data_IF_930497718727
#
_entry.id   IF_930497718727
#
_cell.length_a   1.000
_cell.length_b   1.000
_cell.length_c   1.000
_cell.angle_alpha   90.00
_cell.angle_beta   90.00
_cell.angle_gamma   90.00
#
_symmetry.space_group_name_H-M   'P 1'
#
loop_
_entity.id
_entity.type
_entity.pdbx_description
1 polymer ?
#
# COMPACT_ATOMS: atom_id res chain seq x y z
N UNK A 1 -72.32 -20.39 17.78
CA UNK A 1 -71.76 -20.51 17.20
C UNK A 1 -70.10 -19.79 17.80
N UNK A 2 -69.44 -20.28 17.83
CA UNK A 2 -68.25 -20.10 18.94
C UNK A 2 -67.15 -19.08 17.67
N UNK A 3 -67.06 -17.88 18.04
CA UNK A 3 -65.81 -17.38 17.11
C UNK A 3 -64.37 -17.91 17.48
N UNK A 4 -63.91 -18.31 16.91
CA UNK A 4 -62.46 -19.11 16.63
C UNK A 4 -61.35 -17.92 17.25
N UNK A 5 -61.30 -17.17 17.90
CA UNK A 5 -60.07 -16.78 18.17
C UNK A 5 -58.78 -17.97 17.91
N UNK A 6 -58.52 -17.51 16.56
CA UNK A 6 -57.07 -17.86 16.65
C UNK A 6 -56.21 -17.45 16.99
N UNK A 7 -55.45 -17.21 18.21
CA UNK A 7 -53.99 -16.63 19.02
C UNK A 7 -53.15 -16.68 17.92
N UNK A 8 -53.54 -17.05 16.49
CA UNK A 8 -52.00 -16.60 15.73
C UNK A 8 -52.14 -15.41 15.20
N UNK A 9 -50.93 -14.30 15.91
CA UNK A 9 -51.16 -13.17 15.54
C UNK A 9 -50.69 -12.81 13.34
N UNK A 10 -51.57 -12.03 13.00
CA UNK A 10 -51.10 -11.38 11.82
C UNK A 10 -49.74 -11.78 11.35
N UNK A 11 -49.31 -12.45 9.92
CA UNK A 11 -47.90 -11.87 9.44
C UNK A 11 -47.10 -11.05 9.96
N UNK A 12 -46.62 -10.87 10.38
CA UNK A 12 -45.47 -9.29 10.11
C UNK A 12 -45.28 -8.91 8.83
N UNK A 13 -46.13 -7.49 8.62
CA UNK A 13 -46.17 -6.81 7.40
C UNK A 13 -44.35 -6.26 7.12
N UNK A 14 -43.33 -6.42 8.09
CA UNK A 14 -42.05 -5.77 7.73
C UNK A 14 -41.21 -7.82 7.49
N UNK A 15 -40.69 -7.17 6.14
CA UNK A 15 -39.83 -8.31 5.64
C UNK A 15 -38.30 -7.82 6.38
N UNK A 16 -37.78 -8.90 6.55
CA UNK A 16 -36.59 -9.19 7.66
C UNK A 16 -35.64 -7.89 7.14
N UNK A 17 -34.99 -7.93 5.96
CA UNK A 17 -34.56 -6.25 5.17
C UNK A 17 -35.19 -5.12 5.65
N UNK A 18 -36.42 -5.06 6.46
CA UNK A 18 -37.23 -3.65 6.91
C UNK A 18 -36.36 -3.47 8.57
N UNK A 19 -36.27 -4.68 9.08
CA UNK A 19 -36.03 -4.81 10.65
C UNK A 19 -34.80 -4.31 10.23
N UNK A 20 -33.43 -4.44 9.68
CA UNK A 20 -32.30 -4.42 9.78
C UNK A 20 -31.81 -2.76 10.00
N UNK A 21 -32.98 -2.24 9.52
CA UNK A 21 -32.52 -0.70 9.78
C UNK A 21 -32.50 -0.20 11.25
N UNK A 22 -33.57 -0.93 12.04
CA UNK A 22 -33.47 -0.87 13.56
C UNK A 22 -32.27 -1.78 13.95
N UNK A 23 -31.33 -2.46 13.21
CA UNK A 23 -30.53 -3.01 13.78
C UNK A 23 -29.31 -2.03 14.38
N UNK A 24 -28.97 -1.87 15.66
CA UNK A 24 -27.21 -0.85 15.48
C UNK A 24 -26.21 -1.31 15.08
N UNK A 25 -25.65 -0.08 14.64
CA UNK A 25 -24.55 -0.24 13.31
C UNK A 25 -23.27 -1.46 14.64
N UNK A 26 -22.72 -2.08 14.03
CA UNK A 26 -21.89 -2.93 14.12
C UNK A 26 -21.02 -2.01 14.44
N UNK A 27 -20.43 -2.70 15.46
CA UNK A 27 -19.74 -2.06 16.35
C UNK A 27 -18.30 -1.69 15.73
N UNK A 28 -17.62 -0.14 15.39
CA UNK A 28 -16.49 0.53 15.06
C UNK A 28 -15.46 -0.88 15.41
N UNK A 29 -14.91 -0.95 14.09
CA UNK A 29 -13.89 -1.63 14.38
C UNK A 29 -12.63 -0.85 14.95
N UNK A 30 -11.73 -1.94 15.82
CA UNK A 30 -10.54 -1.30 16.60
C UNK A 30 -9.87 -0.29 15.70
N UNK A 31 -9.30 0.83 15.69
CA UNK A 31 -8.32 1.62 15.26
C UNK A 31 -6.84 0.72 14.51
N UNK A 32 -6.52 1.26 13.44
CA UNK A 32 -4.84 0.61 13.42
C UNK A 32 -3.87 1.38 14.40
N UNK A 33 -2.92 0.83 14.45
CA UNK A 33 -1.86 1.84 15.34
C UNK A 33 -0.18 1.79 15.16
N UNK A 34 0.23 2.01 15.40
CA UNK A 34 2.03 2.08 15.24
C UNK A 34 2.66 1.32 16.68
N UNK A 35 3.07 0.60 16.64
CA UNK A 35 4.29 -0.59 17.46
C UNK A 35 5.42 -0.04 16.61
N UNK A 36 6.87 0.84 17.78
CA UNK A 36 8.04 1.13 17.35
C UNK A 36 8.46 0.20 18.25
N UNK A 37 9.81 -0.03 17.73
CA UNK A 37 11.21 -1.24 18.15
C UNK A 37 11.46 -0.39 19.55
N UNK A 38 11.97 -0.72 20.67
CA UNK A 38 12.88 -0.24 21.61
C UNK A 38 14.23 -0.43 21.20
N UNK A 39 14.82 0.95 21.06
CA UNK A 39 14.43 2.10 22.07
C UNK A 39 13.63 2.84 21.47
N UNK A 40 12.95 3.36 21.94
CA UNK A 40 11.15 3.94 21.02
C UNK A 40 12.09 4.92 20.40
N UNK A 41 11.86 5.48 19.52
CA UNK A 41 12.21 6.86 18.16
C UNK A 41 11.79 7.79 19.03
N UNK A 42 12.53 9.11 18.62
CA UNK A 42 11.73 10.54 18.63
C UNK A 42 10.92 11.29 18.33
N UNK A 43 9.48 11.12 19.22
CA UNK A 43 8.10 11.09 18.02
C UNK A 43 7.84 12.74 17.46
N UNK A 44 7.29 13.19 16.67
CA UNK A 44 7.53 12.33 14.93
C UNK A 44 8.28 12.24 14.98
N UNK A 45 8.38 11.18 13.66
CA UNK A 45 9.34 10.76 12.73
C UNK A 45 9.81 11.81 11.56
N UNK A 46 11.10 12.57 11.48
CA UNK A 46 10.74 13.91 10.42
C UNK A 46 11.89 12.97 8.95
N UNK A 47 11.36 11.91 8.24
CA UNK A 47 11.95 11.28 7.25
C UNK A 47 12.89 12.85 6.15
N UNK A 48 13.37 12.71 5.76
CA UNK A 48 13.68 13.30 4.89
C UNK A 48 12.94 12.46 2.96
N UNK A 49 13.19 11.56 3.41
CA UNK A 49 12.49 10.58 2.45
C UNK A 49 11.82 9.27 3.05
N UNK A 50 10.43 8.99 2.54
CA UNK A 50 9.50 7.66 2.62
C UNK A 50 9.35 7.21 1.58
N UNK A 51 9.70 6.12 1.22
CA UNK A 51 9.33 4.97 0.24
C UNK A 51 8.13 4.43 0.83
N UNK A 52 7.02 3.87 0.29
CA UNK A 52 5.77 3.29 0.58
C UNK A 52 5.72 1.74 -0.23
N UNK A 53 6.33 0.82 -0.14
CA UNK A 53 5.66 -0.41 -1.24
C UNK A 53 4.71 -1.36 -1.26
N UNK A 54 3.70 -1.34 -1.51
CA UNK A 54 2.42 -1.96 -1.69
C UNK A 54 2.48 -3.25 -2.99
N UNK A 55 3.06 -2.96 -4.12
CA UNK A 55 3.40 -4.16 -5.20
C UNK A 55 4.17 -5.37 -4.88
N UNK A 56 4.27 -5.96 -5.59
CA UNK A 56 4.72 -7.58 -5.14
C UNK A 56 5.87 -7.44 -5.40
N UNK A 57 6.70 -6.80 -6.64
CA UNK A 57 7.62 -6.65 -7.14
C UNK A 57 8.46 -5.35 -6.49
N UNK A 58 7.76 -4.64 -5.80
CA UNK A 58 8.57 -3.32 -4.95
C UNK A 58 9.11 -4.04 -3.40
N UNK A 59 8.39 -4.61 -3.27
CA UNK A 59 8.50 -5.62 -1.63
C UNK A 59 9.12 -6.59 -1.84
N UNK A 60 9.41 -7.17 -3.15
CA UNK A 60 10.88 -8.14 -2.80
C UNK A 60 11.82 -7.60 -3.65
N UNK A 61 12.19 -6.31 -3.94
CA UNK A 61 13.32 -5.55 -4.28
C UNK A 61 13.52 -4.86 -2.76
N UNK A 62 12.89 -4.30 -1.73
CA UNK A 62 13.56 -3.97 -1.07
C UNK A 62 13.45 -4.90 0.48
N UNK A 63 12.81 -5.78 0.08
CA UNK A 63 12.95 -7.11 1.37
C UNK A 63 14.83 -7.63 1.27
N UNK A 64 14.82 -7.98 0.11
CA UNK A 64 16.25 -8.16 -0.64
C UNK A 64 17.61 -7.65 0.13
N UNK A 65 17.12 -6.08 0.07
CA UNK A 65 17.78 -5.18 0.83
C UNK A 65 18.70 -5.18 2.08
N UNK A 66 19.88 -5.52 2.00
CA UNK A 66 20.31 -5.47 3.34
C UNK A 66 21.21 -4.17 4.37
N UNK A 67 20.68 -3.37 3.74
CA UNK A 67 21.20 -2.51 4.86
C UNK A 67 19.85 -1.31 5.32
N UNK A 68 19.06 -2.31 5.62
CA UNK A 68 17.61 -1.67 6.25
C UNK A 68 17.67 -1.92 8.06
N UNK A 69 17.20 -1.36 9.13
CA UNK A 69 17.00 -1.62 10.62
C UNK A 69 15.14 -1.61 10.89
N UNK A 70 14.70 -2.64 11.85
CA UNK A 70 13.24 -2.78 11.54
C UNK A 70 13.65 -1.73 12.59
N UNK A 71 12.86 -0.31 12.41
CA UNK A 71 11.96 -0.38 13.83
C UNK A 71 10.59 0.25 14.41
N UNK A 72 9.74 -0.11 13.25
CA UNK A 72 8.51 -0.82 13.85
C UNK A 72 7.70 -1.59 12.65
N UNK A 73 6.48 -1.26 13.29
CA UNK A 73 5.34 -1.82 12.60
C UNK A 73 3.87 -1.19 12.91
N UNK A 74 3.18 -1.42 11.99
CA UNK A 74 1.99 -0.69 11.75
C UNK A 74 0.79 -2.32 11.94
N UNK A 75 0.07 -2.22 12.88
CA UNK A 75 -0.64 -3.18 13.22
C UNK A 75 -2.71 -2.94 12.80
N UNK A 76 -2.97 -3.74 11.69
CA UNK A 76 -4.27 -3.78 11.51
C UNK A 76 -4.89 -4.75 12.57
N UNK A 77 -5.68 -4.76 13.51
CA UNK A 77 -6.39 -5.23 14.15
C UNK A 77 -7.19 -6.74 13.47
N UNK A 78 -7.48 -6.12 12.47
CA UNK A 78 -8.53 -7.49 11.85
C UNK A 78 -7.65 -8.37 11.05
N UNK A 79 -6.24 -8.14 10.82
CA UNK A 79 -5.52 -9.27 10.48
C UNK A 79 -4.90 -10.05 11.14
N UNK A 80 -5.06 -11.09 10.95
CA UNK A 80 -4.47 -12.44 11.56
C UNK A 80 -3.50 -12.57 11.49
N UNK A 81 -2.63 -12.69 12.99
CA UNK A 81 -1.37 -12.71 13.15
C UNK A 81 -1.05 -14.58 12.62
N UNK A 82 -1.73 -15.35 12.12
CA UNK A 82 -1.48 -16.41 11.57
C UNK A 82 -0.45 -16.38 10.74
N UNK A 83 0.23 -17.54 10.96
CA UNK A 83 1.83 -17.93 9.91
C UNK A 83 2.66 -16.25 9.70
N UNK A 84 2.66 -15.46 10.86
CA UNK A 84 3.90 -14.61 10.78
C UNK A 84 4.74 -15.16 11.76
N UNK A 85 6.22 -15.13 10.63
CA UNK A 85 7.33 -15.76 11.23
C UNK A 85 7.94 -14.96 12.23
N UNK A 86 9.00 -15.38 13.03
CA UNK A 86 9.48 -14.68 14.11
C UNK A 86 10.80 -13.58 13.18
N UNK A 87 11.33 -13.83 12.15
CA UNK A 87 12.04 -13.12 11.52
C UNK A 87 11.03 -12.82 10.38
N UNK A 88 11.28 -11.22 9.93
CA UNK A 88 10.54 -10.68 8.68
C UNK A 88 10.95 -11.50 7.42
N UNK A 89 9.30 -12.37 6.76
CA UNK A 89 9.23 -12.46 5.85
C UNK A 89 8.52 -12.36 4.49
N UNK A 90 8.92 -12.79 3.47
CA UNK A 90 8.41 -11.99 2.26
C UNK A 90 6.52 -12.78 2.51
N UNK A 91 6.09 -13.74 3.01
CA UNK A 91 4.77 -14.15 3.40
C UNK A 91 4.06 -13.73 4.11
N UNK A 92 4.68 -12.86 5.41
CA UNK A 92 3.94 -12.47 6.39
C UNK A 92 3.05 -11.10 5.86
N UNK A 93 1.91 -11.28 6.36
CA UNK A 93 0.75 -10.25 6.44
C UNK A 93 0.97 -9.27 7.18
N UNK A 94 2.18 -8.49 7.21
CA UNK A 94 3.07 -7.59 8.18
C UNK A 94 2.88 -6.35 6.92
N UNK A 95 3.12 -5.50 8.14
CA UNK A 95 3.08 -3.62 7.93
C UNK A 95 4.34 -3.17 8.33
N UNK A 96 5.51 -3.40 7.81
CA UNK A 96 7.04 -3.05 8.54
C UNK A 96 7.49 -2.11 8.07
N UNK A 97 8.28 -1.53 9.13
CA UNK A 97 8.67 0.15 9.15
C UNK A 97 10.29 -0.33 9.54
N UNK A 98 11.19 0.17 8.14
CA UNK A 98 12.31 0.22 8.60
C UNK A 98 13.35 1.58 8.43
N UNK A 99 14.12 1.58 8.49
CA UNK A 99 14.91 2.98 9.01
C UNK A 99 16.26 2.29 8.05
N UNK A 100 16.70 2.59 6.88
CA UNK A 100 17.74 2.85 5.99
C UNK A 100 19.11 3.43 6.91
N UNK A 101 20.13 2.59 6.92
CA UNK A 101 21.42 2.45 7.13
C UNK A 101 22.37 3.31 6.79
N UNK A 102 23.31 4.32 7.21
CA UNK A 102 24.56 4.83 6.34
C UNK A 102 23.62 6.10 5.59
N UNK A 103 22.33 6.67 5.18
CA UNK A 103 22.19 7.62 4.55
C UNK A 103 22.53 8.46 5.92
N UNK A 104 22.94 10.62 5.36
CA UNK A 104 22.92 11.45 5.70
C UNK A 104 21.98 12.13 6.05
N UNK A 105 20.62 11.76 5.26
CA UNK A 105 19.55 11.78 5.93
C UNK A 105 18.78 11.21 6.31
N UNK A 106 17.55 11.17 7.39
CA UNK A 106 16.38 9.89 7.74
C UNK A 106 15.91 9.30 6.25
N UNK A 107 16.00 8.26 5.69
CA UNK A 107 15.34 7.67 5.28
C UNK A 107 14.11 6.48 5.74
N UNK A 108 13.25 6.00 5.61
CA UNK A 108 12.11 5.29 5.93
C UNK A 108 11.65 4.40 4.82
N UNK A 109 11.44 3.23 5.10
CA UNK A 109 10.59 2.33 4.25
C UNK A 109 9.28 1.88 5.13
N UNK A 110 8.39 1.70 4.14
CA UNK A 110 7.54 0.68 5.03
C UNK A 110 7.05 -0.11 3.37
N UNK A 111 7.15 -0.94 4.09
CA UNK A 111 6.70 -2.37 3.72
C UNK A 111 5.10 -2.89 3.78
N UNK A 112 4.32 -2.92 2.81
CA UNK A 112 3.16 -2.88 3.43
C UNK A 112 2.68 -4.23 2.66
N UNK A 113 2.68 -5.35 3.22
CA UNK A 113 2.35 -7.02 2.91
C UNK A 113 0.54 -7.09 3.07
N UNK A 114 0.79 -6.55 4.36
CA UNK A 114 -1.30 -6.93 5.02
C UNK A 114 -2.02 -6.12 3.40
N UNK A 115 -2.96 -7.25 3.83
CA UNK A 115 -3.98 -6.06 2.65
C UNK A 115 -4.96 -4.80 3.38
N UNK A 116 -4.69 -4.13 2.89
CA UNK A 116 -5.64 -2.77 3.55
C UNK A 116 -6.65 -2.86 2.76
N UNK A 117 -8.18 -2.50 3.15
CA UNK A 117 -9.37 -2.49 2.91
C UNK A 117 -9.36 -0.96 2.52
N UNK A 118 -10.60 -1.02 1.56
CA UNK A 118 -10.42 0.56 1.40
C UNK A 118 -11.16 1.57 1.76
N UNK A 119 -12.09 0.94 3.15
CA UNK A 119 -12.29 1.92 4.72
C UNK A 119 -11.27 1.80 5.24
N UNK A 120 -10.17 1.76 5.20
CA UNK A 120 -8.85 1.51 6.15
C UNK A 120 -8.12 2.23 5.59
N UNK A 121 -7.89 2.19 4.03
CA UNK A 121 -7.25 3.35 3.74
C UNK A 121 -6.82 4.25 3.88
N UNK A 122 -8.00 5.09 3.91
CA UNK A 122 -7.88 6.31 4.46
C UNK A 122 -6.84 6.72 6.01
N UNK A 123 -7.53 5.78 6.93
CA UNK A 123 -6.98 5.80 8.34
C UNK A 123 -5.49 5.78 8.53
N UNK A 124 -4.95 4.65 7.30
CA UNK A 124 -3.79 3.95 7.54
C UNK A 124 -2.58 4.60 7.07
N UNK A 125 -3.03 5.93 5.72
CA UNK A 125 -2.70 7.24 4.86
C UNK A 125 -2.24 8.17 6.02
N UNK A 126 -3.03 8.11 7.01
CA UNK A 126 -3.16 9.66 7.61
C UNK A 126 -1.78 8.99 9.25
N UNK A 127 -2.00 7.46 9.70
CA UNK A 127 -0.97 7.41 10.36
C UNK A 127 0.41 7.40 9.81
N UNK A 128 0.49 6.92 8.41
CA UNK A 128 2.24 6.54 8.16
C UNK A 128 2.17 8.28 7.56
N UNK A 129 1.58 9.37 7.05
CA UNK A 129 1.42 10.52 6.62
C UNK A 129 0.93 11.82 7.04
N UNK A 130 1.76 12.12 8.09
CA UNK A 130 1.06 13.52 8.78
C UNK A 130 0.90 13.12 10.48
N UNK A 131 0.93 12.32 10.88
CA UNK A 131 0.77 12.02 12.43
C UNK A 131 1.87 11.81 13.10
N UNK A 132 2.17 10.50 13.33
CA UNK A 132 3.50 9.93 13.87
C UNK A 132 4.48 9.83 12.69
N UNK A 133 4.57 9.96 11.34
CA UNK A 133 5.57 9.99 10.64
C UNK A 133 5.19 11.31 9.51
N UNK A 134 6.19 12.15 9.70
CA UNK A 134 6.15 13.89 9.00
C UNK A 134 7.16 13.66 7.85
N UNK A 135 7.46 13.27 6.79
CA UNK A 135 7.79 13.10 5.69
C UNK A 135 8.52 14.39 4.91
N UNK A 136 9.28 14.71 4.47
CA UNK A 136 9.80 16.03 3.26
C UNK A 136 8.93 15.38 1.88
N UNK A 137 9.52 13.73 1.36
CA UNK A 137 9.10 13.96 0.32
C UNK A 137 8.15 12.12 0.33
N UNK A 138 7.65 11.95 -0.54
CA UNK A 138 6.90 10.73 -0.41
C UNK A 138 7.40 9.96 -1.70
N UNK A 139 7.83 8.89 -1.83
CA UNK A 139 7.89 7.92 -3.31
C UNK A 139 6.62 6.38 -2.50
N UNK A 140 5.95 6.51 -3.46
CA UNK A 140 4.79 5.67 -3.41
C UNK A 140 4.86 4.55 -4.67
N UNK A 141 4.69 2.48 -4.53
CA UNK A 141 5.88 2.19 -5.44
C UNK A 141 4.57 0.82 -5.23
N UNK A 142 3.96 1.10 -6.22
CA UNK A 142 2.17 0.21 -6.71
C UNK A 142 2.03 -0.49 -8.22
N UNK A 143 1.25 -1.27 -8.03
CA UNK A 143 1.32 -2.10 -9.43
C UNK A 143 -0.18 -1.99 -10.32
N UNK A 144 -0.22 -1.55 -11.44
CA UNK A 144 -1.64 -1.44 -12.50
C UNK A 144 -2.48 -2.42 -12.38
N UNK A 145 -4.01 -2.19 -11.97
CA UNK A 145 -4.53 -3.37 -11.45
C UNK A 145 -5.33 -3.38 -13.08
N UNK A 146 -5.50 -4.71 -13.70
CA UNK A 146 -6.00 -4.52 -15.18
C UNK A 146 -7.14 -3.67 -15.13
N UNK A 147 -8.08 -4.64 -14.41
CA UNK A 147 -9.25 -3.76 -14.16
C UNK A 147 -9.56 -2.15 -14.00
N UNK A 148 -8.60 -1.20 -13.62
CA UNK A 148 -8.29 -0.04 -13.57
C UNK A 148 -7.86 0.48 -14.43
N UNK A 149 -7.09 0.22 -15.46
CA UNK A 149 -6.25 0.93 -16.83
C UNK A 149 -7.33 0.33 -17.64
N UNK A 150 -7.79 2.22 -18.37
CA UNK A 150 -8.61 2.35 -19.62
C UNK A 150 -7.40 2.09 -20.42
N UNK A 151 -7.41 1.34 -21.14
CA UNK A 151 -5.94 1.04 -22.21
C UNK A 151 -5.50 -0.36 -22.78
N UNK A 152 -5.06 -0.51 -23.71
CA UNK A 152 -3.99 -1.70 -23.79
C UNK A 152 -2.86 -2.07 -23.15
N UNK A 153 -2.76 -2.97 -22.16
CA UNK A 153 -2.10 -3.45 -21.71
C UNK A 153 -1.62 -4.50 -21.95
N UNK A 154 -0.75 -5.02 -22.68
CA UNK A 154 0.44 -6.76 -23.16
C UNK A 154 1.01 -7.14 -21.90
N UNK A 155 1.06 -8.00 -21.58
CA UNK A 155 1.10 -8.88 -20.18
C UNK A 155 3.15 -8.91 -20.45
N UNK A 156 3.33 -8.85 -22.19
CA UNK A 156 4.76 -9.10 -22.31
C UNK A 156 5.36 -7.62 -22.63
N UNK A 157 4.75 -6.53 -22.23
CA UNK A 157 4.96 -5.26 -22.28
C UNK A 157 5.31 -5.30 -20.44
N UNK A 158 6.71 -4.52 -20.51
CA UNK A 158 6.55 -4.31 -18.90
C UNK A 158 6.99 -2.54 -18.85
N UNK A 159 6.45 -2.19 -18.51
CA UNK A 159 5.51 -0.05 -18.39
C UNK A 159 5.72 -0.04 -16.72
N UNK A 160 5.97 1.45 -16.66
CA UNK A 160 5.67 1.64 -15.22
C UNK A 160 5.44 3.32 -15.78
N UNK A 161 4.40 3.92 -14.90
CA UNK A 161 3.65 5.44 -15.48
C UNK A 161 4.08 5.68 -13.45
N UNK A 162 3.27 6.97 -13.96
CA UNK A 162 3.82 8.07 -12.87
C UNK A 162 2.83 9.07 -12.33
N UNK A 163 2.12 9.24 -10.77
CA UNK A 163 1.35 11.02 -10.87
C UNK A 163 2.03 11.46 -9.76
N UNK A 164 1.70 12.47 -9.33
CA UNK A 164 2.64 13.43 -8.68
C UNK A 164 1.59 14.16 -8.33
N UNK A 165 1.91 14.99 -6.74
CA UNK A 165 1.23 15.98 -6.02
C UNK A 165 1.43 17.38 -7.08
N UNK A 166 0.85 18.38 -6.91
CA UNK A 166 1.22 19.60 -6.83
C UNK A 166 2.47 20.04 -6.64
N UNK A 167 2.49 19.93 -5.24
CA UNK A 167 4.08 20.34 -4.67
C UNK A 167 5.31 19.65 -5.20
N UNK A 168 4.95 18.54 -5.89
CA UNK A 168 6.25 17.79 -6.48
C UNK A 168 6.09 18.54 -7.70
N UNK A 169 5.43 18.79 -8.50
CA UNK A 169 5.06 18.91 -9.70
C UNK A 169 5.76 20.62 -9.97
N UNK A 170 5.30 21.43 -8.80
CA UNK A 170 5.65 23.01 -8.50
C UNK A 170 7.32 23.57 -8.30
N UNK A 171 7.78 22.61 -7.85
CA UNK A 171 9.66 22.91 -7.32
C UNK A 171 10.23 22.83 -8.69
N UNK A 172 9.81 22.62 -10.20
CA UNK A 172 10.34 22.76 -11.17
C UNK A 172 9.82 23.91 -11.89
N UNK A 173 9.06 25.38 -11.49
CA UNK A 173 9.12 26.17 -12.07
C UNK A 173 9.69 27.52 -12.25
N UNK A 174 11.05 25.98 -12.19
CA UNK A 174 12.24 27.34 -12.61
C UNK A 174 13.19 26.32 -13.41
N UNK A 175 12.59 25.73 -14.83
CA UNK A 175 13.47 25.37 -15.92
C UNK A 175 13.44 23.97 -15.86
N UNK A 176 12.94 23.50 -17.16
CA UNK A 176 12.85 22.00 -17.30
C UNK A 176 11.95 20.89 -16.37
N UNK A 177 10.50 20.90 -17.57
CA UNK A 177 9.54 19.93 -17.06
C UNK A 177 9.93 18.86 -16.52
N UNK A 178 9.55 18.20 -15.27
CA UNK A 178 9.38 16.60 -15.25
C UNK A 178 10.02 16.03 -13.35
N UNK A 179 9.36 15.31 -12.52
CA UNK A 179 9.93 15.38 -11.03
C UNK A 179 11.50 15.11 -11.52
N UNK A 180 12.06 15.79 -10.39
CA UNK A 180 13.69 14.73 -10.35
C UNK A 180 13.98 13.72 -9.88
N UNK A 181 12.87 12.92 -9.44
CA UNK A 181 12.44 11.58 -8.67
C UNK A 181 12.32 10.60 -9.47
N UNK A 182 11.86 10.26 -10.66
CA UNK A 182 11.24 9.82 -11.45
C UNK A 182 11.26 10.23 -13.00
N UNK A 183 12.59 10.84 -13.49
CA UNK A 183 12.53 11.54 -14.89
C UNK A 183 13.09 10.42 -15.69
N UNK A 184 12.04 11.16 -17.17
CA UNK A 184 11.97 9.90 -17.90
C UNK A 184 10.24 8.81 -17.79
N UNK A 185 9.80 8.69 -16.51
CA UNK A 185 9.07 7.98 -16.57
C UNK A 185 7.34 8.60 -17.41
N UNK A 186 6.65 8.12 -17.92
CA UNK A 186 5.10 8.54 -18.81
C UNK A 186 4.22 9.32 -17.23
N UNK A 187 3.61 10.09 -17.39
CA UNK A 187 2.39 9.82 -16.50
C UNK A 187 1.30 9.09 -16.85
N UNK A 188 0.59 8.60 -15.65
CA UNK A 188 -0.50 7.63 -16.00
C UNK A 188 -1.62 7.92 -16.97
N UNK A 189 -1.92 7.74 -17.50
CA UNK A 189 -3.01 7.86 -18.63
C UNK A 189 -4.19 8.31 -18.33
N UNK A 190 -5.16 9.05 -18.93
CA UNK A 190 -6.16 9.38 -18.53
C UNK A 190 -7.44 8.70 -18.90
N UNK A 191 -8.32 8.71 -17.65
CA UNK A 191 -9.29 7.75 -17.86
C UNK A 191 -9.00 6.35 -16.69
N UNK A 192 -7.73 6.34 -16.98
CA UNK A 192 -7.23 5.20 -15.81
C UNK A 192 -7.92 5.72 -14.81
N UNK A 193 -7.78 4.93 -13.28
CA UNK A 193 -8.18 5.44 -12.30
C UNK A 193 -6.98 4.11 -11.08
N UNK A 194 -7.08 5.18 -10.25
CA UNK A 194 -5.78 3.94 -9.08
C UNK A 194 -7.00 4.51 -7.88
N UNK A 195 -7.37 3.61 -6.96
CA UNK A 195 -7.91 3.49 -5.57
C UNK A 195 -7.49 2.75 -4.22
N UNK A 196 -7.65 2.45 -3.62
CA UNK A 196 -7.62 1.59 -2.07
C UNK A 196 -6.76 2.78 -1.43
N UNK A 197 -5.74 2.05 -0.67
CA UNK A 197 -3.99 2.72 -0.39
C UNK A 197 -2.98 3.56 -1.03
N UNK A 198 -2.92 3.19 -2.13
CA UNK A 198 -2.43 3.66 -3.23
C UNK A 198 -2.30 5.28 -3.31
N UNK A 199 -4.09 5.41 -3.26
CA UNK A 199 -4.40 6.79 -3.93
C UNK A 199 -5.04 7.45 -2.39
N UNK A 200 -4.99 6.24 -1.59
CA UNK A 200 -5.21 7.60 -0.28
C UNK A 200 -4.00 7.83 0.45
N UNK A 201 -2.75 7.43 0.08
CA UNK A 201 -1.53 7.89 0.33
C UNK A 201 -1.08 9.40 -0.17
N UNK A 202 -1.60 9.31 -2.04
CA UNK A 202 -0.75 10.06 -2.72
C UNK A 202 -2.32 11.52 -2.33
N UNK A 203 -3.09 11.13 -2.52
CA UNK A 203 -4.48 11.92 -1.71
C UNK A 203 -4.32 12.94 -0.18
N UNK A 204 -3.24 11.98 0.61
CA UNK A 204 -3.01 12.78 1.88
C UNK A 204 -1.71 13.72 2.13
N UNK A 205 -0.77 13.03 1.42
CA UNK A 205 0.36 14.15 0.64
C UNK A 205 -0.32 15.04 0.35
N UNK A 206 -0.86 14.79 -0.68
CA UNK A 206 -1.68 16.46 -1.72
C UNK A 206 -2.38 17.45 -0.55
N UNK A 207 -2.96 16.96 0.05
CA UNK A 207 -3.76 17.74 0.80
C UNK A 207 -3.10 17.97 2.52
N UNK A 208 -2.12 17.76 2.78
CA UNK A 208 -0.66 17.81 3.56
C UNK A 208 0.25 19.06 2.94
N UNK A 209 0.29 19.33 1.61
CA UNK A 209 1.39 20.28 0.51
C UNK A 209 2.71 18.97 0.95
N UNK A 210 2.83 17.93 0.84
CA UNK A 210 4.14 17.19 0.93
C UNK A 210 4.20 16.44 -0.71
N UNK A 211 4.92 16.47 -0.85
CA UNK A 211 6.06 15.99 -1.89
C UNK A 211 6.17 14.74 -2.05
N UNK A 212 4.70 14.25 -3.27
CA UNK A 212 4.57 12.86 -3.12
C UNK A 212 4.38 12.44 -4.75
N UNK A 213 4.62 11.18 -4.89
CA UNK A 213 5.47 10.73 -6.21
C UNK A 213 4.85 9.32 -5.97
N UNK A 214 3.38 9.11 -6.93
CA UNK A 214 3.09 7.50 -6.98
C UNK A 214 3.45 7.14 -8.57
N UNK A 215 4.71 5.68 -8.41
CA UNK A 215 4.75 5.00 -9.21
C UNK A 215 4.15 3.45 -9.64
N UNK A 216 3.34 3.19 -10.83
CA UNK A 216 2.86 2.46 -10.83
C UNK A 216 3.21 1.40 -11.94
N UNK A 217 3.62 0.00 -11.62
CA UNK A 217 4.33 -0.52 -12.54
C UNK A 217 3.30 -1.55 -13.26
N UNK A 218 3.70 -2.02 -14.36
CA UNK A 218 2.72 -3.28 -14.95
C UNK A 218 3.89 -4.43 -15.78
N UNK A 219 3.41 -5.67 -15.88
CA UNK A 219 2.69 -6.37 -15.46
C UNK A 219 2.58 -6.35 -13.87
N UNK A 220 1.67 -6.72 -12.94
CA UNK A 220 1.52 -6.65 -11.25
C UNK A 220 2.90 -7.63 -11.25
N UNK A 221 3.06 -8.69 -11.90
CA UNK A 221 4.07 -9.53 -11.43
C UNK A 221 4.90 -9.89 -12.62
N UNK A 222 6.49 -10.20 -12.76
CA UNK A 222 6.82 -10.71 -13.26
C UNK A 222 8.67 -9.99 -13.26
N UNK A 223 9.97 -10.89 -13.67
CA UNK A 223 11.11 -10.80 -13.34
C UNK A 223 11.65 -9.23 -13.91
N UNK A 224 11.12 -9.39 -15.61
CA UNK A 224 11.07 -8.07 -15.80
C UNK A 224 10.98 -6.70 -14.69
N UNK A 225 9.82 -6.51 -14.83
CA UNK A 225 9.35 -5.87 -13.63
C UNK A 225 10.21 -5.35 -12.37
N UNK A 226 10.40 -6.36 -11.81
CA UNK A 226 11.38 -6.61 -10.43
C UNK A 226 12.43 -6.00 -10.81
N UNK A 227 13.27 -5.78 -12.31
CA UNK A 227 14.17 -5.26 -12.72
C UNK A 227 14.00 -3.88 -12.91
N UNK A 228 12.99 -3.44 -13.32
CA UNK A 228 12.68 -1.99 -13.65
C UNK A 228 12.39 -1.34 -12.13
N UNK A 229 11.87 -1.67 -11.24
CA UNK A 229 11.17 -1.16 -10.35
C UNK A 229 12.87 -1.01 -9.35
N UNK A 230 13.64 -1.98 -9.60
CA UNK A 230 15.28 -2.11 -8.85
C UNK A 230 15.87 -0.79 -9.54
N UNK A 231 15.70 -0.73 -11.00
CA UNK A 231 16.49 0.28 -11.74
C UNK A 231 15.76 2.07 -11.20
N UNK A 232 14.81 1.82 -11.09
CA UNK A 232 14.18 2.95 -10.47
C UNK A 232 14.34 3.19 -8.82
N UNK A 233 13.98 2.55 -8.09
CA UNK A 233 15.09 2.79 -6.71
C UNK A 233 16.59 3.22 -6.65
N UNK A 234 17.35 2.84 -7.59
CA UNK A 234 18.63 2.94 -7.93
C UNK A 234 18.58 4.34 -8.37
N UNK A 235 17.90 4.76 -9.22
CA UNK A 235 17.78 6.22 -9.88
C UNK A 235 17.62 7.38 -8.93
N UNK A 236 16.74 6.94 -7.53
CA UNK A 236 16.23 7.80 -6.71
C UNK A 236 17.40 7.82 -5.38
N UNK A 237 17.69 6.87 -5.15
CA UNK A 237 18.77 6.64 -3.87
C UNK A 237 19.75 5.67 -4.23
N UNK A 238 21.00 6.01 -5.32
CA UNK A 238 22.30 5.39 -5.91
C UNK A 238 23.14 4.66 -5.15
N UNK A 239 22.96 4.84 -3.69
CA UNK A 239 24.07 4.80 -2.88
C UNK A 239 23.41 3.45 -2.06
N UNK A 240 22.48 2.38 -2.53
CA UNK A 240 22.20 1.10 -2.00
C UNK A 240 22.50 -0.02 -2.69
N UNK A 241 22.69 -0.78 -1.93
CA UNK A 241 23.16 -1.97 -2.64
C UNK A 241 21.89 -3.30 -2.57
N UNK A 242 21.93 -3.29 -3.61
CA UNK A 242 20.78 -4.62 -3.77
C UNK A 242 21.48 -5.75 -4.49
N UNK A 243 21.15 -6.67 -3.26
CA UNK A 243 22.10 -8.12 -3.49
C UNK A 243 20.65 -9.05 -3.74
N UNK A 244 20.04 -9.02 -4.96
CA UNK A 244 19.32 -9.88 -5.52
C UNK A 244 20.55 -11.16 -6.40
N UNK A 245 20.31 -12.15 -5.13
CA UNK A 245 21.14 -13.17 -5.51
C UNK A 245 20.03 -13.98 -6.29
N UNK A 246 20.84 -14.72 -7.60
CA UNK A 246 20.20 -15.27 -8.69
C UNK A 246 19.52 -16.70 -8.53
N UNK A 247 19.21 -16.90 -7.29
CA UNK A 247 18.24 -17.93 -7.20
C UNK A 247 16.72 -17.16 -7.03
N UNK A 248 16.68 -15.66 -6.99
CA UNK A 248 15.58 -14.87 -7.08
C UNK A 248 14.03 -15.63 -7.54
N UNK A 249 14.46 -15.82 -9.07
CA UNK A 249 13.16 -16.07 -9.75
C UNK A 249 12.32 -16.76 -9.32
N UNK A 250 12.75 -18.17 -8.94
CA UNK A 250 11.95 -19.15 -8.36
C UNK A 250 11.32 -18.21 -6.78
N UNK A 251 12.06 -18.01 -6.08
CA UNK A 251 11.90 -17.28 -4.72
C UNK A 251 10.54 -16.25 -4.74
N UNK A 252 10.75 -15.39 -6.45
CA UNK A 252 9.99 -14.41 -6.48
C UNK A 252 8.45 -14.91 -6.82
N UNK A 253 8.58 -16.10 -7.63
CA UNK A 253 7.45 -16.70 -8.11
C UNK A 253 6.58 -17.81 -7.20
N UNK A 254 7.48 -18.07 -6.24
CA UNK A 254 6.62 -18.65 -5.11
C UNK A 254 6.18 -17.29 -4.50
N UNK A 255 6.37 -16.60 -4.31
CA UNK A 255 5.78 -15.11 -3.55
C UNK A 255 4.83 -14.67 -4.18
N UNK A 256 5.13 -14.60 -5.54
CA UNK A 256 3.99 -13.61 -6.49
C UNK A 256 2.39 -14.64 -6.66
N UNK A 257 2.39 -16.38 -6.70
CA UNK A 257 1.49 -16.91 -5.89
C UNK A 257 1.36 -17.15 -5.07
N UNK A 258 1.79 -16.79 -3.94
CA UNK A 258 0.73 -16.47 -2.55
C UNK A 258 0.38 -15.31 -2.87
N UNK A 259 0.60 -14.36 -2.84
CA UNK A 259 -0.16 -12.75 -3.17
C UNK A 259 -1.34 -12.88 -4.28
N UNK A 260 -1.26 -13.75 -5.11
CA UNK A 260 -2.47 -13.88 -5.92
C UNK A 260 -3.36 -14.61 -5.13
N UNK A 261 -3.69 -15.63 -4.61
CA UNK A 261 -4.63 -16.14 -3.95
C UNK A 261 -5.56 -14.85 -3.57
N UNK A 262 -7.04 -14.88 -4.42
CA UNK A 262 -7.89 -14.05 -3.88
C UNK A 262 -8.46 -15.20 -2.66
N UNK A 263 -8.65 -14.61 -1.69
CA UNK A 263 -9.21 -15.31 -0.87
C UNK A 263 -11.13 -15.08 -1.51
N UNK A 264 -11.48 -16.58 -2.14
CA UNK A 264 -12.43 -16.76 -2.28
C UNK A 264 -13.28 -17.03 -1.55
N UNK A 265 -14.29 -15.93 -0.93
CA UNK A 265 -14.82 -15.41 -0.03
C UNK A 265 -16.14 -14.47 -0.28
N UNK A 266 -16.00 -14.07 -1.47
CA UNK A 266 -16.89 -12.97 -1.81
C UNK A 266 -18.24 -13.87 -2.32
N UNK A 267 -18.38 -14.77 -2.63
CA UNK A 267 -19.35 -16.16 -3.28
C UNK A 267 -20.74 -16.27 -1.94
N UNK A 268 -20.62 -15.62 -1.13
CA UNK A 268 -21.72 -16.32 -0.06
C UNK A 268 -22.27 -14.95 0.64
N UNK A 269 -23.24 -13.77 0.12
CA UNK A 269 -24.09 -13.16 0.83
C UNK A 269 -24.99 -13.11 -0.28
#
# INVERSE_FOLDING_TARGET
>A
MEDVLTEIPPPSRFFQEDLNNFVPPLPSLPLPFLVFSNPKPSMPLRPAFLIIALSSPSLYVLHHMSSKTLIGSLILPETSFSGISAEPSLGDKSCNIYALNGADNLVLLVLVQCNVTAERSHTVARMLIGEDIVPERVLILDSVQSRNFRGKLSADETLAFKLETSAERGALAGGSGGSLMLKGLHYFPSGSMIDGLPAALLSRCQLRNIKGTLCVSWPEFGGSVVALVKSLLLSVLPNLDFSLKGEGEDQYAKFSRIKDQPFDSELYT
#
